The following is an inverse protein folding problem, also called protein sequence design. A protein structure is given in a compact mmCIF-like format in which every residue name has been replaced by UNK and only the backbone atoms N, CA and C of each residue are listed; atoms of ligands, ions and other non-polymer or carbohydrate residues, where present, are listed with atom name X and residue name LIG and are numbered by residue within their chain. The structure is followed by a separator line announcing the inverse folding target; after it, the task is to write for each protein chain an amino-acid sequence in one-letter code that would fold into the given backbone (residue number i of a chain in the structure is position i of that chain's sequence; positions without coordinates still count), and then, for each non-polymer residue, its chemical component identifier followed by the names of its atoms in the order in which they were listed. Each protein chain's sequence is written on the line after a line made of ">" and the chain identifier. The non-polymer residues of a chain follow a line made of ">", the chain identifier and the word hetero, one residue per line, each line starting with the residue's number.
data_IF_397246206927
#
_entry.id   IF_397246206927
#
_cell.length_a   1.000
_cell.length_b   1.000
_cell.length_c   1.000
_cell.angle_alpha   90.00
_cell.angle_beta   90.00
_cell.angle_gamma   90.00
#
_symmetry.space_group_name_H-M   'P 1'
#
loop_
_entity.id
_entity.type
_entity.pdbx_description
1 polymer ?
#
# COMPACT_ATOMS: atom_id res chain seq x y z
N UNK A 1 13.04 -19.19 -0.64
CA UNK A 1 13.65 -20.53 -1.62
C UNK A 1 12.72 -20.05 -3.09
N UNK A 2 11.58 -19.61 -3.77
CA UNK A 2 11.09 -19.47 -5.17
C UNK A 2 12.33 -18.55 -6.05
N UNK A 3 12.65 -17.99 -5.76
CA UNK A 3 13.52 -17.07 -6.20
C UNK A 3 14.90 -17.42 -6.66
N UNK A 4 15.49 -18.35 -5.51
CA UNK A 4 17.06 -19.50 -5.62
C UNK A 4 16.94 -20.68 -7.06
N UNK A 5 15.50 -21.05 -6.87
CA UNK A 5 15.30 -22.16 -8.16
C UNK A 5 14.99 -21.26 -9.37
N UNK A 6 13.82 -20.02 -8.92
CA UNK A 6 13.85 -19.50 -10.33
C UNK A 6 15.32 -19.29 -10.89
N UNK A 7 16.37 -18.89 -10.49
CA UNK A 7 17.82 -18.33 -10.80
C UNK A 7 18.30 -19.70 -11.38
N UNK A 8 18.51 -20.58 -10.95
CA UNK A 8 19.01 -21.73 -11.36
C UNK A 8 18.64 -22.41 -12.38
N UNK A 9 17.17 -22.56 -12.42
CA UNK A 9 16.18 -22.96 -13.76
C UNK A 9 16.73 -21.99 -14.93
N UNK A 10 16.60 -20.39 -14.76
CA UNK A 10 17.36 -20.04 -15.47
C UNK A 10 18.68 -19.85 -15.70
N UNK A 11 19.78 -20.12 -15.58
CA UNK A 11 21.05 -20.53 -15.75
C UNK A 11 20.66 -21.94 -16.36
N UNK A 12 20.36 -23.03 -16.06
CA UNK A 12 19.68 -24.31 -16.43
C UNK A 12 19.35 -24.05 -17.69
N UNK A 13 18.40 -23.64 -18.10
CA UNK A 13 17.63 -23.06 -19.55
C UNK A 13 18.28 -22.35 -20.83
N UNK A 14 19.55 -21.71 -19.89
CA UNK A 14 20.75 -20.74 -20.49
C UNK A 14 22.03 -21.46 -21.14
N UNK A 15 21.79 -23.19 -20.70
CA UNK A 15 22.82 -23.64 -20.78
C UNK A 15 24.24 -23.13 -20.11
N UNK A 16 23.72 -22.49 -19.20
CA UNK A 16 25.23 -22.12 -18.15
C UNK A 16 25.06 -22.58 -17.01
N UNK A 17 26.43 -23.01 -16.19
CA UNK A 17 26.70 -23.28 -15.28
C UNK A 17 25.69 -22.66 -13.98
N UNK A 18 25.18 -23.65 -12.34
CA UNK A 18 24.55 -22.84 -11.36
C UNK A 18 25.57 -21.96 -10.78
N UNK A 19 25.30 -21.14 -10.11
CA UNK A 19 25.93 -19.75 -9.81
C UNK A 19 25.56 -19.84 -8.25
N UNK A 20 26.60 -19.57 -6.94
CA UNK A 20 25.97 -19.35 -6.05
C UNK A 20 24.92 -17.87 -5.30
N UNK A 21 23.63 -17.92 -4.96
CA UNK A 21 22.88 -16.95 -4.87
C UNK A 21 23.05 -16.62 -3.60
N UNK A 22 23.51 -15.64 -3.17
CA UNK A 22 23.18 -15.23 -1.51
C UNK A 22 21.99 -14.32 -1.05
N UNK A 23 21.20 -15.00 -0.65
CA UNK A 23 19.89 -14.72 0.20
C UNK A 23 20.95 -13.12 0.92
N UNK A 24 20.02 -12.01 0.89
CA UNK A 24 20.41 -10.92 1.63
C UNK A 24 18.48 -10.49 2.16
N UNK A 25 18.55 -10.28 3.65
CA UNK A 25 17.35 -10.00 3.80
C UNK A 25 17.72 -8.77 4.82
N UNK A 26 16.91 -7.19 4.97
CA UNK A 26 17.25 -6.50 5.62
C UNK A 26 15.59 -6.50 6.05
N UNK A 27 15.99 -6.54 7.19
CA UNK A 27 14.90 -5.65 8.35
C UNK A 27 14.81 -4.94 8.91
N UNK A 28 13.58 -3.91 8.64
CA UNK A 28 13.37 -2.70 9.65
C UNK A 28 12.15 -2.67 10.36
N UNK A 29 11.57 -4.22 10.74
CA UNK A 29 10.19 -4.12 11.27
C UNK A 29 9.86 -3.59 12.98
N UNK A 30 8.80 -3.75 13.46
CA UNK A 30 8.87 -2.98 14.68
C UNK A 30 9.50 -3.79 16.12
N UNK A 31 9.18 -5.40 15.77
CA UNK A 31 9.61 -6.35 15.98
C UNK A 31 10.77 -6.85 16.10
N UNK A 32 11.96 -7.39 16.91
CA UNK A 32 12.91 -7.65 16.79
C UNK A 32 12.88 -9.21 15.79
N UNK A 33 13.37 -9.42 14.39
CA UNK A 33 13.48 -10.36 13.66
C UNK A 33 13.74 -11.78 14.67
N UNK A 34 13.54 -12.76 14.65
CA UNK A 34 13.74 -14.09 15.31
C UNK A 34 14.27 -14.99 14.11
N UNK A 35 15.41 -14.75 13.92
CA UNK A 35 16.28 -16.18 13.11
C UNK A 35 15.93 -17.26 13.19
N UNK A 36 15.71 -18.03 12.11
CA UNK A 36 14.99 -19.56 12.28
C UNK A 36 15.15 -20.24 10.78
N UNK A 37 15.78 -21.11 10.68
CA UNK A 37 16.10 -21.92 10.00
C UNK A 37 15.11 -22.78 9.44
N UNK A 38 14.96 -23.19 7.91
CA UNK A 38 13.95 -23.69 7.31
C UNK A 38 13.72 -25.15 7.79
N UNK A 39 14.30 -25.93 8.12
CA UNK A 39 14.05 -26.72 8.97
C UNK A 39 12.82 -26.06 10.46
N UNK A 40 13.22 -25.47 10.94
CA UNK A 40 12.86 -25.26 12.46
C UNK A 40 11.31 -25.04 12.01
N UNK A 41 10.96 -24.77 10.90
CA UNK A 41 9.49 -24.69 10.69
C UNK A 41 8.76 -25.83 10.22
N UNK A 42 9.05 -26.99 10.29
CA UNK A 42 8.21 -28.27 10.24
C UNK A 42 8.54 -28.83 11.98
N UNK A 43 7.08 -28.85 12.59
CA UNK A 43 6.79 -29.18 13.87
C UNK A 43 6.04 -30.19 13.86
N UNK A 44 6.66 -31.13 14.92
CA UNK A 44 6.22 -32.69 15.09
C UNK A 44 6.76 -34.29 14.43
N UNK A 45 7.74 -33.61 13.55
CA UNK A 45 8.96 -34.52 12.94
C UNK A 45 9.40 -35.35 13.60
N UNK A 46 9.96 -36.41 13.17
CA UNK A 46 11.57 -37.30 13.87
C UNK A 46 12.62 -36.13 12.82
N UNK A 47 13.49 -36.13 13.85
CA UNK A 47 14.72 -35.87 13.63
C UNK A 47 15.60 -36.20 12.74
N UNK A 48 15.19 -38.04 12.18
CA UNK A 48 15.40 -38.42 11.12
C UNK A 48 14.89 -37.97 9.38
N UNK A 49 13.71 -37.12 9.68
CA UNK A 49 13.72 -36.46 8.59
C UNK A 49 14.28 -35.15 8.13
N UNK A 50 14.66 -34.93 8.83
CA UNK A 50 15.52 -33.34 8.22
C UNK A 50 16.68 -33.45 7.42
N UNK A 51 16.89 -34.62 7.12
CA UNK A 51 18.03 -34.65 5.93
C UNK A 51 17.50 -34.73 4.58
N UNK A 52 15.83 -34.31 4.39
CA UNK A 52 15.21 -34.61 3.31
C UNK A 52 14.65 -33.41 3.06
N UNK A 53 15.30 -32.14 3.74
CA UNK A 53 14.46 -30.42 4.28
C UNK A 53 15.66 -29.70 3.43
N UNK A 54 15.16 -28.71 2.26
CA UNK A 54 16.58 -28.27 1.87
C UNK A 54 16.87 -27.54 2.49
N UNK A 55 18.34 -27.07 3.46
CA UNK A 55 18.83 -26.36 3.88
C UNK A 55 19.62 -25.30 3.20
N UNK A 56 19.11 -23.94 3.94
CA UNK A 56 19.92 -22.63 2.75
C UNK A 56 20.26 -21.58 3.51
N UNK A 57 21.57 -20.95 3.30
CA UNK A 57 21.75 -19.44 5.02
C UNK A 57 21.34 -18.78 4.00
N UNK A 58 20.77 -17.11 4.37
CA UNK A 58 20.60 -16.19 4.33
C UNK A 58 21.67 -14.99 5.16
N UNK A 59 21.94 -14.23 4.23
CA UNK A 59 22.32 -13.09 5.39
C UNK A 59 21.26 -12.14 5.53
N UNK A 60 21.05 -12.10 7.27
CA UNK A 60 19.91 -11.02 7.92
C UNK A 60 20.78 -9.99 8.39
N UNK A 61 19.99 -8.52 7.98
CA UNK A 61 20.75 -7.23 8.71
C UNK A 61 19.19 -6.50 9.54
N UNK A 62 18.91 -7.01 10.57
CA UNK A 62 17.76 -6.56 11.46
C UNK A 62 18.60 -4.85 12.06
N UNK A 63 17.95 -3.99 11.42
CA UNK A 63 18.04 -2.39 11.80
C UNK A 63 17.76 -2.29 13.06
N UNK A 64 17.09 -3.37 13.98
CA UNK A 64 16.71 -3.15 15.43
C UNK A 64 18.14 -3.31 16.40
N UNK A 65 19.01 -4.28 16.11
CA UNK A 65 20.16 -4.16 16.43
C UNK A 65 21.45 -3.36 16.51
N UNK A 66 20.84 -2.06 15.97
CA UNK A 66 21.96 -1.50 15.43
C UNK A 66 21.41 0.03 16.10
N UNK A 67 22.35 1.07 16.69
CA UNK A 67 21.83 2.03 17.09
C UNK A 67 21.75 3.39 16.04
N UNK A 68 21.53 4.32 16.03
CA UNK A 68 21.48 5.78 14.86
C UNK A 68 22.85 5.84 15.01
N UNK A 69 23.88 6.25 15.86
CA UNK A 69 25.12 6.38 16.09
C UNK A 69 25.70 5.30 14.81
N UNK A 70 25.99 4.13 15.08
CA UNK A 70 26.04 3.10 14.78
C UNK A 70 26.01 2.70 12.87
N UNK A 71 24.88 2.97 12.26
CA UNK A 71 24.02 2.95 10.98
C UNK A 71 24.59 4.57 10.74
N UNK A 72 24.82 5.45 11.16
CA UNK A 72 25.51 6.44 10.65
C UNK A 72 27.17 6.49 10.32
N UNK A 73 27.67 6.25 11.58
CA UNK A 73 29.00 6.43 11.95
C UNK A 73 29.50 5.09 11.21
N UNK A 74 29.60 3.81 11.49
CA UNK A 74 30.25 2.56 11.86
C UNK A 74 29.90 1.27 10.55
N UNK A 75 28.48 0.89 10.52
CA UNK A 75 27.83 0.13 9.23
C UNK A 75 28.16 0.57 7.87
N UNK A 76 27.70 1.60 7.22
CA UNK A 76 27.22 1.65 6.07
C UNK A 76 28.46 3.09 5.69
N UNK A 77 28.75 2.90 4.70
CA UNK A 77 30.00 4.06 4.23
C UNK A 77 29.29 4.86 2.79
N UNK A 78 27.93 4.53 2.63
CA UNK A 78 27.53 5.33 1.54
C UNK A 78 26.38 6.25 1.95
N UNK A 79 26.56 7.42 1.40
CA UNK A 79 25.31 8.62 2.08
C UNK A 79 24.03 7.92 2.14
N UNK A 80 23.94 7.42 0.51
CA UNK A 80 22.37 7.28 0.45
C UNK A 80 21.89 5.78 1.57
N UNK A 81 22.71 5.00 1.80
CA UNK A 81 22.24 3.47 2.58
C UNK A 81 22.70 4.53 4.08
N UNK A 82 23.76 5.24 4.14
CA UNK A 82 23.32 5.89 5.63
C UNK A 82 21.91 6.31 6.14
N UNK A 83 21.56 7.17 5.39
CA UNK A 83 19.72 8.11 5.36
C UNK A 83 19.36 7.33 5.00
N UNK A 84 19.31 6.21 4.01
CA UNK A 84 18.15 4.78 3.85
C UNK A 84 17.95 4.10 5.33
N UNK A 85 19.31 4.10 6.12
CA UNK A 85 18.86 2.90 6.95
C UNK A 85 18.35 4.11 8.06
N UNK A 86 18.67 5.13 8.28
CA UNK A 86 18.55 5.62 9.67
C UNK A 86 16.73 5.87 9.50
N UNK A 87 16.43 6.00 8.32
CA UNK A 87 14.87 6.23 8.16
C UNK A 87 14.27 5.08 8.07
N UNK A 88 14.60 3.89 8.04
CA UNK A 88 13.82 2.68 7.64
C UNK A 88 14.02 2.47 8.81
N UNK A 89 15.29 2.53 9.54
CA UNK A 89 15.24 2.00 11.13
C UNK A 89 13.99 3.00 12.49
N UNK A 90 13.71 3.58 11.86
CA UNK A 90 12.96 4.95 12.80
C UNK A 90 11.50 5.12 12.26
N UNK A 91 11.14 4.52 11.30
CA UNK A 91 10.48 5.14 10.43
C UNK A 91 8.65 4.60 11.42
N UNK A 92 8.91 3.96 12.56
CA UNK A 92 7.56 3.64 13.17
C UNK A 92 7.74 4.07 14.51
N UNK A 93 8.74 4.74 14.57
CA UNK A 93 9.05 5.66 15.64
C UNK A 93 8.67 7.64 16.01
N UNK A 94 7.55 7.82 15.31
CA UNK A 94 7.17 9.26 15.08
C UNK A 94 7.92 10.19 15.53
N UNK A 95 8.11 10.38 16.71
CA UNK A 95 8.95 11.22 18.02
C UNK A 95 10.69 11.18 17.62
N UNK A 96 10.78 10.35 17.53
CA UNK A 96 12.62 9.73 16.98
C UNK A 96 12.58 10.07 15.65
N UNK A 97 11.65 10.10 14.52
CA UNK A 97 11.75 10.31 13.46
C UNK A 97 11.48 11.66 13.06
N UNK A 98 10.62 12.54 13.34
CA UNK A 98 10.23 13.66 13.67
C UNK A 98 11.69 14.52 14.34
N UNK A 99 12.00 14.09 15.14
CA UNK A 99 13.12 15.19 16.01
C UNK A 99 14.66 15.03 15.69
N UNK A 100 14.63 14.09 14.65
CA UNK A 100 15.91 13.81 14.09
C UNK A 100 16.01 13.61 12.74
N UNK A 101 15.02 13.97 12.24
CA UNK A 101 14.80 14.02 10.77
C UNK A 101 15.65 15.16 9.61
N UNK A 102 16.24 16.07 10.61
CA UNK A 102 17.24 17.29 10.24
C UNK A 102 18.70 16.42 10.16
N UNK A 103 18.77 16.02 11.44
CA UNK A 103 20.39 15.11 10.93
C UNK A 103 20.38 14.36 10.39
N UNK A 104 19.69 13.54 10.42
CA UNK A 104 19.06 12.51 8.98
C UNK A 104 19.77 12.95 7.67
N UNK A 105 19.40 13.94 7.10
CA UNK A 105 18.81 14.63 5.89
C UNK A 105 20.66 15.33 5.71
N UNK A 106 20.87 15.66 7.19
CA UNK A 106 22.13 16.73 6.74
C UNK A 106 23.86 15.90 6.19
N UNK A 107 23.52 14.90 6.79
CA UNK A 107 24.13 13.67 6.15
C UNK A 107 24.70 13.62 4.56
N UNK A 108 23.32 14.00 3.78
CA UNK A 108 23.09 14.21 2.02
C UNK A 108 23.62 15.61 1.59
N UNK A 109 23.29 16.79 2.57
CA UNK A 109 23.79 18.01 2.12
C UNK A 109 23.87 18.38 0.90
N UNK A 110 25.30 18.13 0.37
CA UNK A 110 26.11 17.95 -0.54
C UNK A 110 25.79 17.10 -1.39
N UNK A 111 24.98 15.65 -1.64
CA UNK A 111 24.54 14.83 -2.40
C UNK A 111 23.35 15.56 -2.72
N UNK A 112 22.53 16.13 -2.14
CA UNK A 112 20.96 16.28 -2.80
C UNK A 112 21.06 17.96 -3.45
N UNK A 113 22.26 18.29 -3.71
CA UNK A 113 22.51 19.45 -4.60
C UNK A 113 23.36 18.42 -6.02
N UNK A 114 23.26 17.42 -6.14
CA UNK A 114 23.62 16.56 -7.50
C UNK A 114 22.56 15.56 -8.09
N UNK A 115 22.26 15.42 -9.69
CA UNK A 115 21.68 15.49 -10.16
C UNK A 115 21.37 13.47 -9.56
N UNK A 116 21.86 13.01 -9.32
CA UNK A 116 22.00 11.99 -8.71
C UNK A 116 21.46 11.43 -7.43
N UNK A 117 21.82 12.68 -6.75
CA UNK A 117 21.25 12.17 -5.11
C UNK A 117 19.79 12.82 -4.93
N UNK A 118 19.32 14.26 -6.35
CA UNK A 118 18.15 14.26 -6.37
C UNK A 118 16.89 13.11 -6.65
N UNK A 119 17.46 12.07 -7.50
CA UNK A 119 16.71 11.16 -7.73
C UNK A 119 16.63 10.15 -6.13
N UNK A 120 17.79 10.16 -5.84
CA UNK A 120 17.72 9.01 -4.48
C UNK A 120 16.83 10.06 -3.67
N UNK A 121 17.26 11.41 -3.63
CA UNK A 121 16.22 11.88 -2.52
C UNK A 121 14.38 11.61 -2.59
N UNK A 122 14.40 12.07 -3.84
CA UNK A 122 12.60 11.75 -4.48
C UNK A 122 12.29 10.42 -4.36
N UNK A 123 13.13 9.03 -4.27
CA UNK A 123 12.61 8.15 -3.77
C UNK A 123 12.30 7.67 -2.04
N UNK A 124 13.75 8.66 -1.55
CA UNK A 124 13.20 8.93 0.33
C UNK A 124 12.32 9.77 0.86
N UNK A 125 12.11 10.96 -0.07
CA UNK A 125 10.39 11.49 0.26
C UNK A 125 9.16 10.95 0.00
N UNK A 126 9.61 9.99 -1.15
CA UNK A 126 7.74 9.34 -1.53
C UNK A 126 8.24 8.35 -0.30
N UNK A 127 8.98 7.93 -0.41
CA UNK A 127 9.18 6.37 0.73
C UNK A 127 8.49 6.95 2.19
N UNK A 128 9.08 8.49 2.74
CA UNK A 128 8.30 9.08 4.10
C UNK A 128 6.85 9.10 3.76
N UNK A 129 6.37 9.73 3.23
CA UNK A 129 4.75 10.11 3.09
C UNK A 129 3.83 8.70 2.55
N UNK A 130 4.59 7.54 2.16
CA UNK A 130 4.33 6.39 2.28
C UNK A 130 3.70 5.02 3.27
N UNK A 131 5.16 5.33 4.23
CA UNK A 131 5.56 4.39 5.12
C UNK A 131 5.23 5.27 7.03
N UNK A 132 5.23 6.25 6.73
CA UNK A 132 5.17 7.11 7.53
C UNK A 132 3.90 8.18 7.96
N UNK A 133 3.17 8.69 8.94
CA UNK A 133 2.51 10.11 8.78
C UNK A 133 3.18 10.98 9.04
N UNK A 134 4.21 11.18 8.71
CA UNK A 134 5.07 12.75 8.66
C UNK A 134 4.48 13.57 7.72
N UNK A 135 4.39 15.03 8.32
CA UNK A 135 3.69 15.93 7.58
C UNK A 135 4.36 16.28 6.86
N UNK A 136 3.89 16.66 5.50
CA UNK A 136 4.64 17.63 4.45
C UNK A 136 5.40 18.61 4.67
N UNK A 137 4.80 19.33 5.26
CA UNK A 137 5.83 20.73 5.82
C UNK A 137 6.69 20.46 6.68
N UNK A 138 7.03 19.84 7.49
CA UNK A 138 7.99 19.56 8.21
C UNK A 138 8.78 18.61 7.08
N UNK A 139 8.89 18.04 6.28
CA UNK A 139 9.66 17.28 5.60
C UNK A 139 10.16 18.35 4.35
N UNK A 140 9.69 19.38 4.12
CA UNK A 140 9.29 20.65 3.46
C UNK A 140 10.92 21.30 4.11
N UNK A 141 10.53 21.68 5.16
CA UNK A 141 11.57 22.54 6.15
C UNK A 141 12.22 22.26 6.19
N UNK A 142 12.47 20.75 6.58
CA UNK A 142 13.49 20.44 6.97
C UNK A 142 14.69 20.44 5.64
N UNK A 143 13.87 20.15 4.73
CA UNK A 143 15.22 20.20 3.08
C UNK A 143 15.54 21.16 2.95
N UNK A 144 14.56 22.26 2.99
CA UNK A 144 14.98 24.17 2.70
C UNK A 144 16.02 24.36 3.09
N UNK A 145 15.96 24.32 4.89
CA UNK A 145 17.66 24.78 5.50
C UNK A 145 18.47 23.85 5.40
N UNK A 146 18.55 22.41 4.51
CA UNK A 146 19.60 21.59 4.16
C UNK A 146 20.44 21.60 2.57
N UNK A 147 19.59 21.72 1.66
CA UNK A 147 19.49 21.80 -0.04
C UNK A 147 18.72 22.56 -0.50
N UNK A 148 19.27 23.92 -1.11
CA UNK A 148 18.10 24.47 -2.16
C UNK A 148 17.47 23.54 -3.01
N UNK A 149 18.24 22.64 -3.75
CA UNK A 149 17.53 21.79 -4.52
C UNK A 149 16.50 20.90 -3.87
N UNK A 150 16.91 20.05 -2.85
CA UNK A 150 16.88 19.40 -2.21
C UNK A 150 15.33 20.42 -1.29
N UNK A 151 15.10 21.10 -1.09
CA UNK A 151 13.82 22.02 -0.76
C UNK A 151 13.41 22.03 -1.90
N UNK A 152 13.80 22.53 -3.28
CA UNK A 152 12.51 22.98 -4.81
C UNK A 152 11.66 21.38 -4.77
N UNK A 153 12.86 20.52 -4.82
CA UNK A 153 12.42 19.25 -5.10
C UNK A 153 10.89 18.70 -4.09
N UNK A 154 11.07 18.54 -3.00
CA UNK A 154 10.54 18.70 -1.88
C UNK A 154 8.96 19.19 -2.14
N UNK A 155 9.09 20.32 -1.82
CA UNK A 155 7.57 21.60 -2.28
C UNK A 155 7.22 20.63 -3.53
N UNK A 156 8.27 20.22 -4.64
CA UNK A 156 6.96 19.47 -5.62
C UNK A 156 6.52 18.35 -5.88
N UNK A 157 7.21 17.55 -4.68
CA UNK A 157 6.64 16.31 -4.75
C UNK A 157 5.47 16.64 -4.22
N UNK A 158 5.21 17.23 -3.20
CA UNK A 158 4.26 17.41 -2.25
C UNK A 158 3.20 17.94 -2.90
N UNK A 159 2.95 18.68 -3.70
CA UNK A 159 2.34 19.80 -4.37
C UNK A 159 1.74 18.41 -5.63
N UNK A 160 2.37 17.84 -6.21
CA UNK A 160 2.24 16.66 -7.02
C UNK A 160 1.37 15.83 -6.24
N UNK A 161 2.04 15.34 -5.24
CA UNK A 161 0.51 14.30 -4.11
C UNK A 161 -0.36 14.57 -3.85
N UNK A 162 -0.49 16.35 -3.27
CA UNK A 162 -1.93 16.84 -3.37
C UNK A 162 -2.76 16.73 -4.58
N UNK A 163 -1.77 17.20 -4.96
CA UNK A 163 -2.92 17.45 -6.62
C UNK A 163 -3.57 16.40 -6.80
N UNK A 164 -2.94 14.97 -7.03
CA UNK A 164 -3.27 13.83 -7.35
C UNK A 164 -4.32 13.00 -6.57
N UNK A 165 -4.26 13.82 -5.50
CA UNK A 165 -5.34 13.34 -3.92
C UNK A 165 -6.44 14.03 -4.47
N UNK A 166 -6.57 15.20 -4.94
CA UNK A 166 -7.64 16.00 -5.09
C UNK A 166 -8.29 15.38 -5.99
N UNK A 167 -7.30 14.67 -7.37
CA UNK A 167 -8.16 14.45 -8.27
C UNK A 167 -8.86 12.75 -8.08
N UNK A 168 -7.93 11.97 -7.42
CA UNK A 168 -8.49 10.95 -6.38
C UNK A 168 -9.84 11.03 -6.14
N UNK A 169 -9.76 11.65 -5.20
CA UNK A 169 -11.51 12.34 -4.22
C UNK A 169 -12.26 13.18 -5.22
N UNK A 170 -12.10 13.65 -6.33
CA UNK A 170 -13.16 14.32 -7.28
C UNK A 170 -13.54 13.16 -7.74
N UNK A 171 -12.34 12.22 -8.69
CA UNK A 171 -13.14 10.48 -9.06
C UNK A 171 -13.92 9.97 -8.47
N UNK A 172 -13.76 9.68 -7.26
CA UNK A 172 -14.36 8.65 -6.00
C UNK A 172 -15.72 9.29 -6.10
N UNK A 173 -15.53 10.81 -5.37
CA UNK A 173 -16.81 11.29 -4.85
C UNK A 173 -17.76 11.17 -6.54
N UNK A 174 -17.21 11.29 -8.02
CA UNK A 174 -18.33 11.29 -9.08
C UNK A 174 -18.89 9.98 -8.93
N UNK A 175 -18.24 9.26 -8.67
CA UNK A 175 -18.47 7.72 -8.96
C UNK A 175 -19.45 7.22 -8.04
N UNK A 176 -19.19 7.46 -6.75
CA UNK A 176 -20.27 7.31 -5.62
C UNK A 176 -21.10 8.28 -5.81
N UNK A 177 -21.27 9.31 -6.11
CA UNK A 177 -22.91 10.08 -6.70
C UNK A 177 -23.72 9.58 -7.47
N UNK A 178 -22.88 9.28 -8.94
CA UNK A 178 -23.99 8.65 -10.30
C UNK A 178 -23.79 7.36 -9.62
N UNK A 179 -23.25 6.76 -9.13
CA UNK A 179 -24.02 5.34 -8.05
C UNK A 179 -25.00 5.88 -7.40
N UNK A 180 -25.37 6.66 -6.61
CA UNK A 180 -26.27 7.05 -5.56
C UNK A 180 -27.07 7.60 -6.63
N UNK A 181 -27.05 8.50 -7.85
CA UNK A 181 -28.03 9.05 -8.43
C UNK A 181 -28.90 8.26 -8.91
N UNK A 182 -27.69 6.97 -9.65
CA UNK A 182 -28.78 5.93 -10.33
C UNK A 182 -29.41 5.32 -9.49
N UNK A 183 -29.56 4.48 -8.50
CA UNK A 183 -29.82 3.89 -7.34
C UNK A 183 -31.41 4.39 -6.69
N UNK A 184 -31.47 5.80 -6.55
CA UNK A 184 -32.50 6.69 -6.39
C UNK A 184 -33.27 7.13 -7.90
N UNK A 185 -32.85 7.16 -8.65
CA UNK A 185 -33.49 7.27 -10.30
C UNK A 185 -33.84 5.86 -10.24
N UNK A 186 -33.56 4.87 -9.81
CA UNK A 186 -34.19 3.47 -9.76
C UNK A 186 -35.45 2.99 -9.26
N UNK A 187 -35.34 3.48 -7.76
CA UNK A 187 -36.19 3.70 -6.74
C UNK A 187 -37.24 4.39 -7.52
N UNK A 188 -37.41 5.43 -7.47
CA UNK A 188 -38.31 6.20 -7.67
C UNK A 188 -39.22 5.73 -9.22
N UNK A 189 -38.18 5.32 -10.16
CA UNK A 189 -38.91 4.98 -11.04
C UNK A 189 -39.76 3.22 -11.39
N UNK A 190 -39.51 2.59 -10.23
CA UNK A 190 -40.24 1.66 -9.45
C UNK A 190 -41.45 2.31 -8.60
N UNK A 191 -41.23 2.73 -8.01
CA UNK A 191 -42.14 4.21 -7.31
C UNK A 191 -43.63 4.28 -7.96
N UNK A 192 -42.95 4.99 -8.69
CA UNK A 192 -44.00 5.15 -10.57
C UNK A 192 -44.74 4.39 -10.90
N UNK A 193 -43.72 3.23 -11.22
CA UNK A 193 -44.25 2.04 -12.11
C UNK A 193 -45.17 1.38 -10.97
N UNK A 194 -44.93 1.13 -9.69
CA UNK A 194 -45.72 0.28 -8.85
C UNK A 194 -47.24 1.29 -8.72
N UNK A 195 -46.96 2.22 -8.64
CA UNK A 195 -48.23 3.29 -8.47
C UNK A 195 -49.57 3.21 -9.32
N UNK A 196 -48.53 3.43 -10.65
CA UNK A 196 -49.76 3.32 -12.02
C UNK A 196 -50.21 2.02 -12.55
N UNK A 197 -49.84 0.78 -11.50
CA UNK A 197 -50.36 -0.43 -12.13
C UNK A 197 -50.59 -1.26 -10.79
N UNK A 198 -50.62 -0.72 -9.66
CA UNK A 198 -50.84 -1.15 -8.31
C UNK A 198 -51.83 -0.55 -7.52
N UNK A 199 -51.91 0.85 -7.56
CA UNK A 199 -51.76 1.98 -6.76
C UNK A 199 -51.53 2.14 -5.71
N UNK A 200 -52.05 2.31 -4.36
CA UNK A 200 -51.27 2.38 -3.27
C UNK A 200 -51.22 1.43 -2.67
N UNK A 201 -51.86 -0.23 -2.85
CA UNK A 201 -50.88 -1.09 -2.72
C UNK A 201 -49.51 -1.39 -3.11
N UNK A 202 -49.27 -1.33 -3.84
CA UNK A 202 -47.55 -1.34 -4.66
C UNK A 202 -47.03 -0.49 -4.24
N UNK A 203 -47.15 0.74 -3.46
CA UNK A 203 -46.39 1.14 -2.37
C UNK A 203 -45.71 0.63 -0.97
N UNK A 204 -46.24 -0.11 -0.62
CA UNK A 204 -45.85 -0.79 1.01
C UNK A 204 -44.58 -2.20 0.08
N UNK A 205 -44.32 -2.20 -0.85
CA UNK A 205 -43.02 -2.66 -1.06
C UNK A 205 -41.80 -1.67 -0.98
N UNK A 206 -42.19 -0.21 -1.29
CA UNK A 206 -41.33 0.35 -1.05
C UNK A 206 -39.93 0.25 0.22
N UNK A 207 -40.33 0.00 0.99
CA UNK A 207 -39.33 -0.13 2.52
C UNK A 207 -38.28 -1.23 1.78
N UNK A 208 -38.58 -2.00 1.33
CA UNK A 208 -37.96 -3.00 1.27
C UNK A 208 -37.03 -3.26 -0.12
N UNK A 209 -37.36 -1.99 -1.11
CA UNK A 209 -37.15 -1.67 -2.51
C UNK A 209 -35.78 -0.87 -2.04
N UNK A 210 -35.76 0.08 -1.19
CA UNK A 210 -34.72 0.70 -0.67
C UNK A 210 -33.86 0.52 0.14
N UNK A 211 -33.93 -0.72 0.89
CA UNK A 211 -32.88 -1.45 1.57
C UNK A 211 -32.10 -2.13 0.66
N UNK A 212 -32.32 -2.42 -0.86
CA UNK A 212 -31.77 -3.37 -1.91
C UNK A 212 -30.51 -2.57 -2.35
N UNK A 213 -28.95 -2.81 -1.76
CA UNK A 213 -28.02 -1.66 -2.50
C UNK A 213 -27.13 -2.09 -3.44
N UNK A 214 -27.46 -3.34 -4.13
CA UNK A 214 -26.99 -3.73 -5.40
C UNK A 214 -27.84 -3.22 -7.11
N UNK A 215 -27.76 -2.44 -8.00
CA UNK A 215 -27.88 -1.74 -8.79
C UNK A 215 -28.80 -2.30 -10.05
N UNK A 216 -28.22 -4.04 -10.18
CA UNK A 216 -28.75 -4.89 -11.21
C UNK A 216 -29.66 -5.49 -10.41
N UNK A 217 -29.91 -5.51 -9.51
CA UNK A 217 -31.35 -6.45 -8.39
C UNK A 217 -32.50 -4.69 -8.77
N UNK A 218 -32.44 -3.76 -8.67
CA UNK A 218 -32.96 -2.59 -8.56
C UNK A 218 -33.71 -2.62 -10.39
N UNK A 219 -32.56 -2.73 -10.89
CA UNK A 219 -33.06 -3.03 -12.91
C UNK A 219 -33.68 -4.11 -12.94
N UNK A 220 -33.53 -5.63 -12.37
CA UNK A 220 -34.36 -6.48 -12.38
C UNK A 220 -36.02 -6.34 -12.04
N UNK A 221 -35.99 -5.74 -10.73
CA UNK A 221 -37.25 -5.19 -10.25
C UNK A 221 -38.20 -4.16 -10.98
N UNK A 222 -36.86 -3.22 -11.62
CA UNK A 222 -37.87 -2.47 -12.82
C UNK A 222 -38.61 -2.95 -13.78
N UNK A 223 -37.48 -3.63 -14.45
CA UNK A 223 -38.49 -4.51 -15.43
C UNK A 223 -39.58 -5.38 -15.09
N UNK A 224 -39.58 -6.02 -14.32
CA UNK A 224 -40.67 -6.74 -13.86
C UNK A 224 -41.57 -6.35 -12.94
N UNK A 225 -41.36 -4.73 -13.23
CA UNK A 225 -42.80 -3.86 -12.22
C UNK A 225 -43.83 -3.65 -13.89
N UNK A 226 -42.86 -3.72 -15.25
CA UNK A 226 -43.70 -3.65 -16.57
C UNK A 226 -44.37 -4.45 -17.00
N UNK A 227 -43.49 -5.59 -16.70
CA UNK A 227 -44.39 -7.16 -17.32
C UNK A 227 -45.33 -7.81 -16.07
N UNK A 228 -44.65 -7.73 -14.86
CA UNK A 228 -45.73 -8.49 -13.91
C UNK A 228 -47.51 -8.67 -14.22
N UNK A 229 -47.79 -9.43 -13.45
CA UNK A 229 -49.71 -9.59 -13.80
C UNK A 229 -50.15 -9.26 -12.27
N UNK A 230 -49.10 -9.30 -11.03
CA UNK A 230 -49.83 -9.15 -10.02
C UNK A 230 -48.56 -8.63 -8.83
N UNK A 231 -48.71 -8.39 -7.83
CA UNK A 231 -47.66 -7.59 -6.88
C UNK A 231 -46.81 -9.28 -6.00
N UNK A 232 -47.40 -10.28 -6.28
CA UNK A 232 -46.64 -11.42 -5.85
C UNK A 232 -45.33 -11.96 -6.71
N UNK A 233 -45.58 -11.61 -7.92
CA UNK A 233 -44.02 -11.67 -8.61
C UNK A 233 -43.47 -10.68 -8.76
N UNK A 234 -43.33 -9.32 -8.47
CA UNK A 234 -42.87 -8.68 -7.61
C UNK A 234 -41.99 -9.10 -6.28
N UNK A 235 -43.04 -9.43 -5.17
CA UNK A 235 -42.06 -9.80 -3.96
C UNK A 235 -41.06 -10.99 -4.09
N UNK A 236 -41.29 -12.00 -4.86
CA UNK A 236 -40.69 -13.04 -5.02
C UNK A 236 -39.17 -12.55 -4.96
N UNK A 237 -38.95 -11.18 -6.32
CA UNK A 237 -37.59 -10.08 -6.48
C UNK A 237 -36.71 -9.68 -5.33
N UNK A 238 -37.79 -9.87 -3.79
CA UNK A 238 -36.87 -8.94 -2.57
C UNK A 238 -36.41 -9.65 -1.82
#
# INVERSE_FOLDING_TARGET
>A
MKYLLKIWAANSKQMQRLIPVIPVILYHGKETWKVRRFRDYFEGIDEVFFRFIPEFEYLLTDLSFYSNEEIKDKVFRRVSLQITMLLMRNIYNDKILGDKLKAFFEIGKQYFEEGEGLKFLESVIRYLYYASDIEEERVIDTLKEISEEGGRLSMTIAARLIEKGKIAGRMEGRAEGERKGRMEGLIEAIEIGLELKYGVEGLRLLKRIGKIAAIEKLESIKEAVKISKNLEEIEKLL
#
